data_IF_711584521658
#
_entry.id   IF_711584521658
#
_cell.length_a   1.000
_cell.length_b   1.000
_cell.length_c   1.000
_cell.angle_alpha   90.00
_cell.angle_beta   90.00
_cell.angle_gamma   90.00
#
_symmetry.space_group_name_H-M   'P 1'
#
loop_
_entity.id
_entity.type
_entity.pdbx_description
1 polymer ?
#
# COMPACT_ATOMS: atom_id res chain seq x y z
N UNK A 1 30.90 1.21 -22.51
CA UNK A 1 30.22 1.23 -22.04
C UNK A 1 28.86 0.85 -21.64
N UNK A 2 27.94 0.34 -22.82
CA UNK A 2 26.51 -0.49 -22.42
C UNK A 2 26.97 -1.80 -21.12
N UNK A 3 27.79 -2.31 -21.62
CA UNK A 3 28.30 -3.62 -21.01
C UNK A 3 28.35 -3.51 -19.55
N UNK A 4 30.08 -2.64 -18.98
CA UNK A 4 29.84 -1.44 -17.99
C UNK A 4 28.48 -1.36 -17.43
N UNK A 5 27.60 -0.55 -17.47
CA UNK A 5 26.57 -0.32 -17.17
C UNK A 5 25.72 -1.76 -16.61
N UNK A 6 25.29 -2.37 -17.71
CA UNK A 6 24.79 -3.83 -17.66
C UNK A 6 25.46 -4.83 -15.85
N UNK A 7 26.75 -5.21 -15.83
CA UNK A 7 27.42 -4.82 -14.77
C UNK A 7 27.41 -5.01 -13.45
N UNK A 8 27.22 -3.17 -13.53
CA UNK A 8 27.13 -2.46 -12.40
C UNK A 8 25.53 -2.64 -11.58
N UNK A 9 24.57 -2.78 -13.30
CA UNK A 9 23.08 -2.86 -12.55
C UNK A 9 23.00 -4.15 -12.05
N UNK A 10 23.49 -5.21 -12.49
CA UNK A 10 23.46 -6.63 -12.34
C UNK A 10 23.81 -6.61 -10.43
N UNK A 11 25.08 -6.20 -10.58
CA UNK A 11 26.01 -6.08 -9.19
C UNK A 11 24.78 -5.40 -8.06
N UNK A 12 24.50 -4.43 -8.93
CA UNK A 12 23.40 -3.45 -7.58
C UNK A 12 22.08 -4.45 -7.38
N UNK A 13 21.69 -5.07 -8.09
CA UNK A 13 20.59 -5.91 -8.06
C UNK A 13 20.52 -7.08 -7.01
N UNK A 14 21.89 -7.74 -7.05
CA UNK A 14 22.25 -8.58 -6.45
C UNK A 14 22.56 -8.14 -4.83
N UNK A 15 23.09 -6.80 -4.97
CA UNK A 15 23.14 -6.39 -3.90
C UNK A 15 21.60 -5.98 -2.87
N UNK A 16 20.86 -5.60 -3.54
CA UNK A 16 19.53 -5.24 -3.14
C UNK A 16 18.70 -7.06 -2.84
N UNK A 17 18.91 -7.40 -3.91
CA UNK A 17 18.72 -8.89 -3.44
C UNK A 17 19.06 -9.66 -2.10
N UNK A 18 20.22 -9.44 -1.56
CA UNK A 18 21.22 -9.93 -0.56
C UNK A 18 20.69 -9.48 0.60
N UNK A 19 20.10 -7.77 0.35
CA UNK A 19 19.80 -7.20 1.57
C UNK A 19 18.27 -6.71 1.68
N UNK A 20 17.47 -7.45 1.04
CA UNK A 20 16.06 -8.32 1.27
C UNK A 20 16.05 -9.42 2.27
N UNK A 21 17.08 -10.15 1.09
CA UNK A 21 17.07 -11.60 2.35
C UNK A 21 17.80 -11.39 3.95
N UNK A 22 18.42 -10.49 4.00
CA UNK A 22 19.18 -10.48 5.47
C UNK A 22 18.41 -9.25 6.05
N UNK A 23 17.47 -8.25 5.74
CA UNK A 23 16.69 -7.36 6.40
C UNK A 23 15.54 -7.65 7.13
N UNK A 24 15.79 -7.66 8.65
CA UNK A 24 14.64 -8.03 9.26
C UNK A 24 13.10 -7.19 8.98
N UNK A 25 12.33 -7.30 8.75
CA UNK A 25 10.95 -6.84 8.04
C UNK A 25 9.80 -6.47 9.33
N UNK A 26 9.19 -5.73 9.52
CA UNK A 26 8.52 -5.40 11.01
C UNK A 26 7.46 -5.37 10.03
N UNK A 27 7.32 -7.09 10.70
CA UNK A 27 5.60 -7.62 9.89
C UNK A 27 4.68 -7.29 11.12
N UNK A 28 4.92 -7.14 12.10
CA UNK A 28 4.33 -6.44 13.62
C UNK A 28 3.12 -5.54 13.23
N UNK A 29 1.88 -5.68 13.34
CA UNK A 29 0.97 -4.50 12.82
C UNK A 29 0.94 -3.48 14.37
N UNK A 30 0.94 -2.12 13.86
CA UNK A 30 1.07 -0.67 14.38
C UNK A 30 -0.78 -1.25 15.23
N UNK A 31 -0.16 -0.59 16.34
CA UNK A 31 -1.41 -0.90 17.03
C UNK A 31 -2.74 -0.10 16.78
N UNK A 32 -1.93 1.02 16.66
CA UNK A 32 -2.90 2.46 16.10
C UNK A 32 -3.28 1.79 14.72
N UNK A 33 -2.79 1.11 13.59
CA UNK A 33 -3.39 0.79 12.58
C UNK A 33 -4.64 -0.49 12.94
N UNK A 34 -4.87 -1.09 14.08
CA UNK A 34 -5.61 -1.89 14.22
C UNK A 34 -6.49 -1.57 15.19
N UNK A 35 -6.56 0.24 16.14
CA UNK A 35 -7.13 0.59 16.95
C UNK A 35 -9.01 0.88 16.72
N UNK A 36 -9.60 0.64 17.02
CA UNK A 36 -10.93 0.88 16.59
C UNK A 36 -11.83 1.55 17.81
N UNK A 37 -12.12 2.94 17.61
CA UNK A 37 -13.06 3.26 18.94
C UNK A 37 -14.65 2.96 18.64
N UNK A 38 -15.39 3.30 19.48
CA UNK A 38 -16.56 2.69 19.95
C UNK A 38 -17.75 4.10 19.63
N UNK A 39 -19.02 3.60 18.59
CA UNK A 39 -19.33 4.86 18.33
C UNK A 39 -20.78 4.48 18.82
N UNK A 40 -21.26 5.67 19.88
CA UNK A 40 -22.53 5.91 20.51
C UNK A 40 -23.49 6.30 19.48
N UNK A 41 -24.53 6.10 19.28
CA UNK A 41 -25.73 6.25 18.66
C UNK A 41 -27.07 7.07 19.30
N UNK A 42 -28.17 7.80 18.66
CA UNK A 42 -29.66 8.17 19.14
C UNK A 42 -30.14 6.62 19.14
N UNK A 43 -31.02 6.35 19.96
CA UNK A 43 -32.53 5.64 19.54
C UNK A 43 -32.68 5.55 18.15
N UNK A 44 -32.79 6.18 17.35
CA UNK A 44 -32.82 5.53 15.90
C UNK A 44 -31.56 4.70 15.03
N UNK A 45 -30.84 4.90 15.89
CA UNK A 45 -29.56 3.77 15.31
C UNK A 45 -28.32 4.34 14.01
N UNK A 46 -29.04 5.63 13.97
CA UNK A 46 -28.30 6.30 12.56
C UNK A 46 -27.49 7.07 12.89
N UNK A 47 -27.99 8.83 14.25
CA UNK A 47 -27.91 9.75 14.65
C UNK A 47 -26.37 9.51 15.46
N UNK A 48 -24.97 9.93 14.82
CA UNK A 48 -23.95 9.99 15.96
C UNK A 48 -24.20 10.74 17.29
N UNK A 49 -23.99 10.22 18.48
CA UNK A 49 -23.73 11.15 19.37
C UNK A 49 -22.51 11.20 19.99
N UNK A 50 -21.64 10.42 20.12
CA UNK A 50 -20.14 10.89 20.53
C UNK A 50 -19.40 9.26 19.83
N UNK A 51 -18.18 9.52 20.09
CA UNK A 51 -17.48 8.44 19.81
C UNK A 51 -16.06 8.37 21.11
N UNK A 52 -15.52 7.38 21.43
CA UNK A 52 -14.66 6.74 22.08
C UNK A 52 -13.70 6.45 21.52
N UNK A 53 -12.14 7.02 21.52
CA UNK A 53 -11.23 6.32 21.02
C UNK A 53 -11.42 6.59 19.56
N UNK A 54 -10.05 6.00 18.52
CA UNK A 54 -10.31 6.22 17.17
C UNK A 54 -11.37 5.73 16.76
N UNK A 55 -11.78 6.90 15.82
CA UNK A 55 -13.21 7.31 14.95
C UNK A 55 -12.39 6.14 13.39
N UNK A 56 -12.62 5.16 13.55
CA UNK A 56 -12.37 3.92 12.36
C UNK A 56 -13.60 3.16 12.31
N UNK A 57 -14.03 2.65 11.17
CA UNK A 57 -14.80 1.97 11.06
C UNK A 57 -14.57 1.20 9.50
N UNK A 58 -14.43 -0.51 9.94
CA UNK A 58 -14.30 -1.04 9.14
C UNK A 58 -15.41 -1.53 8.43
N UNK A 59 -15.42 -0.60 7.09
CA UNK A 59 -16.53 -0.79 6.17
C UNK A 59 -16.05 -2.70 4.65
N UNK A 60 -16.12 -3.58 4.61
CA UNK A 60 -16.09 -4.36 3.51
C UNK A 60 -15.65 -3.87 2.18
N UNK A 61 -14.99 -4.15 1.52
CA UNK A 61 -14.76 -3.53 0.25
C UNK A 61 -15.88 -3.73 -0.97
N UNK A 62 -17.15 -4.47 -0.56
CA UNK A 62 -18.39 -4.56 -1.39
C UNK A 62 -18.87 -3.48 -1.22
N UNK A 63 -18.65 -2.66 0.06
CA UNK A 63 -19.56 -1.42 0.24
C UNK A 63 -19.24 -0.31 -0.32
N UNK A 64 -18.08 -0.09 -1.15
CA UNK A 64 -17.67 0.76 -1.69
C UNK A 64 -17.96 0.65 -3.18
N UNK A 65 -18.77 1.86 -3.78
CA UNK A 65 -18.94 1.74 -5.37
C UNK A 65 -17.45 1.66 -6.21
N UNK A 66 -17.76 0.90 -7.44
CA UNK A 66 -16.34 0.80 -7.77
C UNK A 66 -15.58 1.97 -8.77
N UNK A 67 -16.89 2.68 -8.95
CA UNK A 67 -16.16 4.37 -9.33
C UNK A 67 -15.12 4.79 -8.46
N UNK A 68 -15.57 4.80 -7.25
CA UNK A 68 -14.63 5.28 -6.11
C UNK A 68 -13.28 4.27 -6.59
N UNK A 69 -13.77 3.54 -6.63
CA UNK A 69 -12.05 2.39 -6.35
C UNK A 69 -11.05 2.76 -7.86
N UNK A 70 -11.69 2.95 -8.89
CA UNK A 70 -11.63 3.17 -10.30
C UNK A 70 -10.83 4.77 -10.06
N UNK A 71 -11.47 5.29 -9.51
CA UNK A 71 -10.93 6.90 -9.70
C UNK A 71 -10.19 6.57 -8.27
N UNK A 72 -10.03 6.28 -7.28
CA UNK A 72 -8.70 6.22 -6.80
C UNK A 72 -7.38 5.31 -7.46
N UNK A 73 -7.83 4.24 -7.87
CA UNK A 73 -6.55 3.67 -8.77
C UNK A 73 -5.69 4.19 -9.67
N UNK A 74 -6.72 5.23 -10.59
CA UNK A 74 -6.53 5.75 -11.89
C UNK A 74 -5.54 7.18 -11.11
N UNK A 75 -5.77 7.97 -9.71
CA UNK A 75 -4.96 8.74 -9.15
C UNK A 75 -3.62 8.98 -8.30
N UNK A 76 -4.01 7.21 -7.85
CA UNK A 76 -2.68 7.18 -7.03
C UNK A 76 -1.73 5.86 -7.46
N UNK A 77 -2.60 4.62 -7.89
CA UNK A 77 -1.32 3.71 -8.55
C UNK A 77 -2.03 3.08 -10.26
N UNK A 78 -2.10 3.92 -11.14
CA UNK A 78 -2.27 3.23 -12.52
C UNK A 78 -2.61 1.38 -12.25
N UNK A 79 -1.25 1.03 -12.02
CA UNK A 79 -0.40 -0.14 -12.40
C UNK A 79 -1.02 -1.38 -11.39
N UNK A 80 -1.79 -0.89 -10.41
CA UNK A 80 -1.86 -1.73 -9.26
C UNK A 80 -2.95 -3.17 -9.15
N UNK A 81 -2.83 -3.17 -10.22
CA UNK A 81 -3.95 -4.40 -10.47
C UNK A 81 -3.12 -5.41 -11.03
N UNK A 82 -1.72 -5.22 -11.68
CA UNK A 82 -0.71 -5.71 -12.23
C UNK A 82 0.53 -6.02 -11.45
N UNK A 83 0.64 -4.68 -10.62
CA UNK A 83 2.08 -4.60 -10.10
C UNK A 83 2.27 -5.92 -8.95
N UNK A 84 3.42 -6.11 -8.12
CA UNK A 84 3.84 -6.79 -7.55
C UNK A 84 4.06 -5.94 -5.65
N UNK A 85 3.07 -4.99 -5.65
CA UNK A 85 3.19 -3.98 -4.47
C UNK A 85 3.87 -3.00 -5.18
N UNK A 86 4.90 -2.92 -5.99
CA UNK A 86 5.51 -1.75 -6.74
C UNK A 86 5.29 -1.11 -7.73
N UNK A 87 5.41 -0.05 -8.27
CA UNK A 87 5.65 0.21 -9.64
C UNK A 87 6.75 0.37 -10.00
N UNK A 88 7.33 -0.37 -11.04
CA UNK A 88 8.45 -0.30 -11.58
C UNK A 88 8.65 1.66 -12.70
N UNK A 89 7.22 1.04 -13.18
CA UNK A 89 7.37 2.55 -14.28
C UNK A 89 7.00 3.77 -13.39
N UNK A 90 6.45 3.81 -12.42
CA UNK A 90 6.36 4.29 -11.56
C UNK A 90 7.50 5.25 -10.95
N UNK A 91 8.35 4.25 -10.51
CA UNK A 91 9.67 4.82 -9.85
C UNK A 91 10.49 5.22 -11.14
N UNK A 92 10.75 4.58 -11.97
CA UNK A 92 11.04 4.97 -13.39
C UNK A 92 10.87 6.39 -13.75
N UNK A 93 9.59 6.94 -13.51
CA UNK A 93 9.37 8.36 -14.06
C UNK A 93 9.29 8.85 -13.16
N UNK A 94 9.52 9.12 -11.77
CA UNK A 94 9.90 9.60 -11.00
C UNK A 94 11.30 10.24 -10.66
N UNK A 95 12.29 8.96 -11.36
CA UNK A 95 13.54 8.96 -11.36
C UNK A 95 14.08 10.13 -12.48
N UNK A 96 13.09 9.73 -13.37
CA UNK A 96 13.55 10.36 -14.69
C UNK A 96 12.77 12.22 -14.90
N UNK A 97 11.64 12.31 -14.01
CA UNK A 97 11.33 13.50 -13.77
C UNK A 97 12.32 14.75 -12.68
N UNK A 98 12.75 13.48 -11.68
CA UNK A 98 13.76 14.46 -10.86
C UNK A 98 15.07 14.91 -11.99
N UNK A 99 15.62 13.54 -12.37
CA UNK A 99 16.87 14.26 -13.10
C UNK A 99 16.56 15.07 -14.34
N UNK A 100 15.63 15.14 -15.01
CA UNK A 100 15.29 16.23 -16.16
C UNK A 100 14.57 18.11 -15.83
N UNK A 101 14.89 17.40 -14.24
CA UNK A 101 14.32 18.78 -13.70
C UNK A 101 12.73 19.04 -14.03
N UNK A 102 11.91 18.25 -13.83
CA UNK A 102 10.72 17.98 -14.31
C UNK A 102 9.62 18.23 -13.13
N UNK A 103 8.47 18.74 -12.84
CA UNK A 103 7.80 18.98 -11.32
C UNK A 103 8.28 17.01 -10.98
N UNK A 104 8.68 17.09 -9.37
CA UNK A 104 9.05 15.73 -9.01
C UNK A 104 7.40 15.03 -8.51
N UNK A 105 7.69 13.53 -9.07
CA UNK A 105 6.24 12.95 -9.40
C UNK A 105 6.10 11.83 -8.23
N UNK A 106 4.95 11.52 -7.48
CA UNK A 106 5.25 10.17 -6.44
C UNK A 106 5.35 9.36 -7.29
N UNK A 107 6.10 8.22 -6.97
CA UNK A 107 6.25 7.21 -7.73
C UNK A 107 6.11 5.64 -6.57
N UNK A 108 5.39 5.82 -5.38
CA UNK A 108 4.82 5.21 -4.79
C UNK A 108 3.34 4.35 -4.99
N UNK A 109 3.46 2.69 -4.49
CA UNK A 109 1.75 2.25 -4.58
C UNK A 109 1.09 2.38 -3.32
N UNK A 110 -0.37 2.11 -3.79
CA UNK A 110 -1.36 2.15 -2.82
C UNK A 110 -0.88 1.42 -2.10
N UNK A 111 -0.05 -0.38 -2.15
CA UNK A 111 0.24 -0.63 -1.33
C UNK A 111 1.76 -0.62 -0.71
N UNK A 112 2.37 0.39 -1.01
CA UNK A 112 3.24 0.73 -0.38
C UNK A 112 2.87 1.84 0.98
N UNK A 113 2.31 2.74 0.80
CA UNK A 113 1.29 3.80 1.14
C UNK A 113 0.46 2.86 2.51
N UNK A 114 -0.27 1.90 2.06
CA UNK A 114 -1.10 0.84 3.25
C UNK A 114 -0.16 -0.13 4.35
N UNK A 115 1.35 -0.03 3.71
CA UNK A 115 2.48 -1.15 4.62
C UNK A 115 2.55 0.21 5.43
N UNK A 116 3.15 1.00 4.99
CA UNK A 116 3.91 2.64 5.85
C UNK A 116 2.30 2.59 7.10
N UNK A 117 1.45 2.76 6.60
CA UNK A 117 0.00 2.78 7.35
C UNK A 117 0.23 1.52 8.58
N UNK A 118 0.15 0.43 8.11
CA UNK A 118 0.23 -0.32 9.00
C UNK A 118 0.98 -1.48 9.24
N UNK A 119 2.45 -1.20 9.48
CA UNK A 119 3.10 -1.87 10.19
C UNK A 119 4.38 -1.17 10.90
N UNK A 120 4.61 -1.65 11.80
CA UNK A 120 5.25 -0.99 12.64
C UNK A 120 6.74 -0.77 12.29
N UNK A 121 7.40 0.67 13.15
CA UNK A 121 8.56 1.31 12.59
C UNK A 121 8.32 1.79 10.86
N UNK A 122 7.76 1.79 10.00
CA UNK A 122 7.76 2.45 8.91
C UNK A 122 6.75 3.83 9.13
N UNK A 123 6.14 3.97 9.85
CA UNK A 123 5.25 5.24 9.69
C UNK A 123 5.70 6.86 10.24
N UNK A 124 6.82 6.71 10.92
CA UNK A 124 6.98 8.15 11.74
C UNK A 124 9.04 8.45 10.98
N UNK A 125 9.72 7.80 10.75
CA UNK A 125 10.93 8.08 9.79
C UNK A 125 10.85 8.69 8.85
N UNK A 126 11.93 9.70 7.90
CA UNK A 126 11.79 9.84 6.37
C UNK A 126 13.49 9.64 5.81
N UNK A 127 13.47 7.75 6.19
CA UNK A 127 14.76 7.62 5.98
C UNK A 127 14.75 6.54 4.88
N UNK A 128 16.35 6.81 4.23
CA UNK A 128 16.17 5.72 2.87
C UNK A 128 15.97 4.42 3.07
N UNK A 129 16.69 3.82 4.95
CA UNK A 129 16.34 2.34 5.30
C UNK A 129 15.07 1.95 5.37
N UNK A 130 14.11 2.77 6.17
CA UNK A 130 12.84 2.92 5.93
C UNK A 130 12.12 2.72 5.10
N UNK A 131 12.43 3.81 3.73
CA UNK A 131 11.68 3.32 2.24
C UNK A 131 11.85 2.22 2.13
N UNK A 132 13.45 1.34 2.18
CA UNK A 132 13.58 -0.12 1.77
C UNK A 132 12.93 -0.82 2.44
N UNK A 133 12.84 -0.60 3.39
CA UNK A 133 12.15 -1.72 4.53
C UNK A 133 10.34 -2.02 3.84
N UNK A 134 10.24 -0.38 3.43
CA UNK A 134 8.63 -0.69 2.56
C UNK A 134 8.36 -1.00 1.78
N UNK A 135 9.50 -0.50 0.74
CA UNK A 135 9.35 -1.76 -0.64
C UNK A 135 9.84 -3.38 -0.31
N UNK A 136 9.94 -3.47 0.49
CA UNK A 136 10.35 -5.14 1.25
C UNK A 136 8.79 -5.61 1.52
N UNK A 137 8.67 -5.00 2.54
CA UNK A 137 7.15 -5.31 3.13
C UNK A 137 6.19 -5.07 2.28
N UNK A 138 5.71 -4.22 1.21
CA UNK A 138 4.63 -3.86 0.40
C UNK A 138 5.06 -5.25 -0.57
N UNK A 139 5.86 -5.57 -1.08
CA UNK A 139 6.22 -6.74 -2.39
C UNK A 139 5.88 -7.82 -1.31
N UNK A 140 5.81 -8.19 -0.09
CA UNK A 140 5.70 -9.59 0.67
C UNK A 140 4.27 -9.04 0.95
N UNK A 141 3.33 -8.49 1.14
CA UNK A 141 1.95 -8.17 1.25
C UNK A 141 1.11 -7.65 0.67
N UNK A 142 2.23 -7.59 -0.66
CA UNK A 142 0.82 -7.15 -1.50
C UNK A 142 -0.09 -8.06 -2.43
N UNK A 143 -0.45 -9.63 -2.12
CA UNK A 143 -1.43 -10.46 -1.93
C UNK A 143 -2.35 -10.03 -0.68
N UNK A 144 -2.07 -10.08 -0.01
CA UNK A 144 -3.19 -9.60 1.37
C UNK A 144 -3.34 -8.28 1.30
N UNK A 145 -2.35 -7.06 0.82
CA UNK A 145 -3.49 -5.96 0.39
C UNK A 145 -4.27 -6.05 -0.80
N UNK A 146 -3.90 -6.71 -1.85
CA UNK A 146 -4.30 -6.67 -3.08
C UNK A 146 -5.92 -7.14 -2.45
N UNK A 147 -6.38 -7.95 -1.78
CA UNK A 147 -7.41 -8.77 -2.02
C UNK A 147 -8.63 -8.05 -0.96
N UNK A 148 -7.81 -7.36 0.05
CA UNK A 148 -8.33 -6.01 0.93
C UNK A 148 -8.78 -4.96 0.15
N UNK A 149 -8.43 -4.15 -0.79
CA UNK A 149 -8.51 -3.23 -1.81
C UNK A 149 -9.39 -3.47 -3.09
N UNK A 150 -9.06 -4.38 -3.76
CA UNK A 150 -9.94 -5.14 -4.84
C UNK A 150 -10.87 -5.50 -4.75
N UNK A 151 -12.09 -4.53 -5.62
CA UNK A 151 -13.46 -5.01 -5.46
C UNK A 151 -13.28 -6.25 -6.25
N UNK A 152 -14.13 -7.57 -5.73
CA UNK A 152 -14.56 -8.71 -6.64
C UNK A 152 -14.81 -8.76 -8.21
N UNK A 153 -14.25 -9.59 -9.35
CA UNK A 153 -14.19 -9.81 -10.33
C UNK A 153 -16.06 -9.33 -11.26
N UNK A 154 -16.18 -8.87 -11.53
CA UNK A 154 -17.41 -9.05 -12.64
C UNK A 154 -17.83 -10.11 -12.58
N UNK A 155 -18.99 -10.17 -11.95
CA UNK A 155 -20.07 -11.37 -12.06
C UNK A 155 -19.97 -12.29 -11.04
N UNK A 156 -19.54 -11.97 -9.98
CA UNK A 156 -19.05 -12.40 -8.68
C UNK A 156 -20.09 -11.77 -7.34
N UNK A 157 -21.49 -12.02 -7.72
CA UNK A 157 -21.98 -11.61 -6.47
C UNK A 157 -21.85 -11.91 -5.16
N UNK A 158 -22.04 -11.51 -3.94
CA UNK A 158 -22.07 -12.19 -2.54
C UNK A 158 -22.01 -13.55 -2.55
N UNK A 159 -21.40 -14.47 -2.75
CA UNK A 159 -21.22 -15.59 -1.93
C UNK A 159 -21.68 -15.21 -0.71
N UNK A 160 -23.37 -15.49 -0.59
CA UNK A 160 -23.47 -15.88 0.98
C UNK A 160 -22.73 -17.18 1.56
N UNK A 161 -21.70 -16.69 2.57
CA UNK A 161 -21.75 -17.52 3.36
C UNK A 161 -22.26 -18.14 4.39
N UNK A 162 -22.95 -19.28 3.25
CA UNK A 162 -24.11 -20.03 4.83
C UNK A 162 -23.26 -20.79 5.95
N UNK A 163 -23.31 -20.56 6.75
CA UNK A 163 -23.43 -21.06 8.34
C UNK A 163 -21.54 -21.58 8.52
#
# INVERSE_FOLDING_TARGET
MVLAVMVLAAGLFVMIMVAYANTPLPLATQQQAVEQGSIIYYRDGKTEIAWLGTKREIVPITKIPRHVHDAFIAAENRTFRTDPGISVSGIMRAVWSTVTGQQIQCGSTITQEMARGYYDGLSQERTIQRKVKEIFVSIRASKDMSDEISPPARGTGPQRRTA
#
